data_IF_069576898449
#
_entry.id   IF_069576898449
#
_cell.length_a   1.000
_cell.length_b   1.000
_cell.length_c   1.000
_cell.angle_alpha   90.00
_cell.angle_beta   90.00
_cell.angle_gamma   90.00
#
_symmetry.space_group_name_H-M   'P 1'
#
loop_
_entity.id
_entity.type
_entity.pdbx_description
1 polymer ?
#
# COMPACT_ATOMS: atom_id res chain seq x y z
N UNK A 1 4.52 9.64 21.33
CA UNK A 1 5.17 9.09 19.97
C UNK A 1 6.60 9.72 20.21
N UNK A 2 6.85 10.68 21.11
CA UNK A 2 8.37 11.05 20.94
C UNK A 2 9.04 10.39 21.92
N UNK A 3 8.17 9.86 22.94
CA UNK A 3 8.91 8.84 24.20
C UNK A 3 8.74 7.46 23.28
N UNK A 4 8.48 6.80 22.13
CA UNK A 4 8.15 5.76 21.59
C UNK A 4 9.26 5.55 20.81
N UNK A 5 9.48 6.82 20.26
CA UNK A 5 10.63 6.69 19.24
C UNK A 5 11.57 6.73 19.83
N UNK A 6 11.67 7.57 20.74
CA UNK A 6 13.18 6.81 21.81
C UNK A 6 13.49 5.61 22.15
N UNK A 7 12.93 4.38 22.01
CA UNK A 7 13.19 3.36 22.05
C UNK A 7 13.28 2.53 20.87
N UNK A 8 13.86 3.42 19.67
CA UNK A 8 14.13 2.94 18.50
C UNK A 8 15.52 2.96 18.20
N UNK A 9 15.70 1.63 17.50
CA UNK A 9 17.04 1.63 16.67
C UNK A 9 17.81 2.75 16.20
N UNK A 10 16.93 3.52 15.54
CA UNK A 10 16.88 4.73 14.69
C UNK A 10 17.28 6.11 15.52
N UNK A 11 16.56 5.88 16.98
CA UNK A 11 16.90 6.80 17.82
C UNK A 11 18.56 6.64 18.38
N UNK A 12 18.70 5.88 19.32
CA UNK A 12 20.30 4.83 19.11
C UNK A 12 21.37 5.42 18.17
N UNK A 13 20.91 5.66 16.83
CA UNK A 13 22.00 5.75 15.94
C UNK A 13 21.94 7.06 15.69
N UNK A 14 20.88 8.04 15.55
CA UNK A 14 20.81 9.10 15.16
C UNK A 14 21.67 9.91 16.31
N UNK A 15 21.63 9.93 17.65
CA UNK A 15 22.58 10.06 18.91
C UNK A 15 24.09 9.94 18.55
N UNK A 16 24.55 8.65 17.83
CA UNK A 16 25.91 8.36 17.60
C UNK A 16 26.65 8.84 16.44
N UNK A 17 25.70 8.94 15.46
CA UNK A 17 26.32 9.59 14.24
C UNK A 17 25.31 10.35 13.70
N UNK A 18 24.94 12.10 14.07
CA UNK A 18 23.65 12.76 13.80
C UNK A 18 23.89 13.73 12.54
N UNK A 19 25.24 13.24 12.01
CA UNK A 19 25.13 14.17 10.54
C UNK A 19 24.66 13.14 9.29
N UNK A 20 25.09 11.71 9.57
CA UNK A 20 24.26 10.69 8.47
C UNK A 20 22.85 10.81 8.54
N UNK A 21 22.08 11.24 9.49
CA UNK A 21 20.68 11.17 9.62
C UNK A 21 20.12 12.67 9.55
N UNK A 22 21.01 13.02 9.05
CA UNK A 22 20.79 14.51 8.13
C UNK A 22 20.12 15.73 9.85
N UNK A 23 20.87 15.35 10.87
CA UNK A 23 20.86 16.25 11.93
C UNK A 23 22.39 16.63 12.03
N UNK A 24 22.51 18.10 12.32
CA UNK A 24 23.73 19.12 12.41
C UNK A 24 24.15 18.49 13.60
N UNK A 25 25.71 18.69 13.22
CA UNK A 25 26.31 18.57 14.77
C UNK A 25 25.93 19.51 15.51
N UNK A 26 25.57 20.50 15.52
CA UNK A 26 25.13 21.90 16.17
C UNK A 26 24.04 21.82 16.45
N UNK A 27 23.10 21.04 16.09
CA UNK A 27 21.70 20.40 16.67
C UNK A 27 22.58 19.44 18.10
N UNK A 28 23.18 18.71 18.37
CA UNK A 28 23.25 17.71 19.31
C UNK A 28 24.16 18.69 20.44
N UNK A 29 24.49 20.18 19.96
CA UNK A 29 25.27 20.70 21.24
C UNK A 29 24.19 21.73 21.99
N UNK A 30 22.90 22.00 21.34
CA UNK A 30 21.72 22.60 21.36
C UNK A 30 20.55 21.53 22.32
N UNK A 31 20.33 20.37 21.82
CA UNK A 31 19.67 19.42 22.01
C UNK A 31 20.18 18.12 22.09
N UNK A 32 21.07 17.49 23.41
CA UNK A 32 21.60 16.61 23.05
C UNK A 32 20.69 14.70 23.27
N UNK A 33 19.52 15.05 23.36
CA UNK A 33 18.58 14.22 23.74
C UNK A 33 17.45 13.97 22.50
N UNK A 34 18.17 15.35 21.25
CA UNK A 34 17.45 15.08 20.03
C UNK A 34 15.93 14.98 20.15
N UNK A 35 14.98 15.84 21.61
CA UNK A 35 14.04 15.71 21.92
C UNK A 35 13.44 16.95 20.55
N UNK A 36 13.49 17.74 20.05
CA UNK A 36 12.94 19.13 19.08
C UNK A 36 12.92 17.95 17.88
N UNK A 37 14.45 17.60 17.07
CA UNK A 37 14.29 16.46 16.29
C UNK A 37 13.20 15.09 16.31
N UNK A 38 12.76 14.51 17.18
CA UNK A 38 11.74 13.61 17.37
C UNK A 38 10.67 13.77 17.43
N UNK A 39 10.11 15.36 17.43
CA UNK A 39 9.00 16.03 17.38
C UNK A 39 8.98 16.52 16.10
N UNK A 40 9.80 16.88 15.57
CA UNK A 40 10.01 16.97 14.06
C UNK A 40 9.51 15.73 13.12
N UNK A 41 9.87 14.84 13.42
CA UNK A 41 9.79 13.22 12.45
C UNK A 41 8.25 13.18 12.87
N UNK A 42 7.57 13.18 14.44
CA UNK A 42 6.49 12.40 14.96
C UNK A 42 5.64 13.61 13.90
N UNK A 43 5.93 14.90 14.22
CA UNK A 43 5.00 15.86 13.62
C UNK A 43 4.64 15.84 12.24
N UNK A 44 6.11 15.49 11.26
CA UNK A 44 5.80 14.94 9.83
C UNK A 44 5.09 14.04 9.65
N UNK A 45 5.37 12.66 10.22
CA UNK A 45 4.64 11.66 10.05
C UNK A 45 3.39 11.91 10.35
N UNK A 46 2.94 12.67 11.56
CA UNK A 46 1.22 12.70 11.97
C UNK A 46 0.97 13.67 10.93
N UNK A 47 1.42 14.42 10.12
CA UNK A 47 0.86 14.96 9.43
C UNK A 47 0.51 14.15 8.23
N UNK A 48 1.49 13.60 7.97
CA UNK A 48 1.37 12.66 6.85
C UNK A 48 -0.31 11.67 7.05
N UNK A 49 -0.15 10.87 7.82
CA UNK A 49 -1.17 10.06 8.01
C UNK A 49 -2.49 10.87 8.69
N UNK A 50 -2.60 11.78 9.08
CA UNK A 50 -3.85 13.07 9.14
C UNK A 50 -4.55 13.19 7.02
N UNK A 51 -3.48 13.75 6.77
CA UNK A 51 -3.89 13.91 5.10
C UNK A 51 -3.98 12.51 4.57
N UNK A 52 -3.86 11.35 4.62
CA UNK A 52 -4.47 10.28 4.55
C UNK A 52 -5.78 9.46 4.45
N UNK A 53 -6.55 10.26 6.17
CA UNK A 53 -7.35 10.12 6.85
C UNK A 53 -7.26 8.89 7.52
N UNK A 54 -5.84 8.49 8.17
CA UNK A 54 -5.57 7.07 9.31
C UNK A 54 -5.49 7.28 10.62
N UNK A 55 -5.81 9.13 10.63
CA UNK A 55 -5.23 9.53 12.20
C UNK A 55 -6.23 10.48 11.91
N UNK A 56 -6.64 11.74 13.11
CA UNK A 56 -7.50 12.72 13.46
C UNK A 56 -6.26 13.52 14.05
N UNK A 57 -5.27 14.24 13.60
CA UNK A 57 -4.50 14.74 14.44
C UNK A 57 -4.69 16.67 14.65
N UNK A 58 -5.01 16.70 15.88
CA UNK A 58 -4.64 18.15 15.99
C UNK A 58 -3.56 18.53 16.77
N UNK A 59 -3.14 19.31 15.87
CA UNK A 59 -1.73 20.09 15.97
C UNK A 59 -1.61 20.82 17.40
N UNK A 60 -2.30 21.44 18.19
CA UNK A 60 -2.51 22.16 18.79
C UNK A 60 -2.36 21.47 20.69
N UNK A 61 -3.12 20.86 20.48
CA UNK A 61 -2.85 19.98 21.58
C UNK A 61 -1.85 18.51 21.67
N UNK A 62 -1.63 18.39 20.28
CA UNK A 62 -0.59 17.14 19.59
C UNK A 62 -1.52 15.71 19.76
N UNK A 63 -2.65 15.77 19.95
CA UNK A 63 -3.58 14.36 20.19
C UNK A 63 -3.96 13.56 19.15
N UNK A 64 -3.59 12.70 19.14
CA UNK A 64 -3.99 11.71 18.00
C UNK A 64 -5.36 11.06 18.52
N UNK A 65 -6.35 10.63 17.21
CA UNK A 65 -7.57 10.00 17.16
C UNK A 65 -6.96 8.90 16.31
N UNK A 66 -7.30 7.75 16.59
CA UNK A 66 -7.09 6.70 14.94
C UNK A 66 -8.47 6.80 14.24
N UNK A 67 -8.56 6.29 13.26
CA UNK A 67 -9.85 6.12 12.07
C UNK A 67 -10.14 4.27 12.30
N UNK A 68 -10.83 4.49 11.62
CA UNK A 68 -11.51 3.07 11.28
C UNK A 68 -10.37 2.56 10.31
N UNK A 69 -10.16 3.84 8.75
CA UNK A 69 -9.12 3.39 7.97
C UNK A 69 -8.05 3.25 8.59
N UNK A 70 -7.31 4.01 9.66
CA UNK A 70 -5.90 3.79 10.33
C UNK A 70 -5.98 2.47 10.90
N UNK A 71 -6.85 1.78 11.51
CA UNK A 71 -6.91 0.16 12.15
C UNK A 71 -6.72 -0.58 11.13
N UNK A 72 -7.73 -0.60 9.94
CA UNK A 72 -7.57 -1.21 8.91
C UNK A 72 -6.28 -1.62 8.21
N UNK A 73 -5.58 -0.51 8.07
CA UNK A 73 -4.35 -0.01 7.12
C UNK A 73 -3.21 -0.93 8.59
N UNK A 74 -3.50 -0.77 9.25
CA UNK A 74 -2.01 -1.01 10.48
C UNK A 74 -2.20 -2.80 10.49
N UNK A 75 -3.90 -3.05 10.45
CA UNK A 75 -4.22 -4.82 10.77
C UNK A 75 -3.88 -5.93 9.80
N UNK A 76 -3.76 -4.83 8.59
CA UNK A 76 -3.54 -5.89 7.15
C UNK A 76 -1.99 -5.55 7.09
N UNK A 77 -1.22 -4.85 7.50
CA UNK A 77 0.00 -4.05 7.24
C UNK A 77 0.44 -3.52 5.11
N UNK A 78 -0.94 -2.71 5.44
CA UNK A 78 -1.05 -1.95 4.41
C UNK A 78 -0.21 -0.39 4.52
N UNK A 79 0.29 -0.48 3.44
CA UNK A 79 1.14 1.63 3.31
C UNK A 79 0.13 2.19 3.61
N UNK A 80 -0.10 3.39 4.68
CA UNK A 80 -0.86 4.87 4.47
C UNK A 80 -0.87 5.67 2.94
N UNK A 81 0.02 5.17 1.97
CA UNK A 81 -0.55 6.04 0.29
C UNK A 81 -0.94 4.82 -0.04
N UNK A 82 -1.27 3.44 -0.07
CA UNK A 82 -2.34 2.31 -0.61
C UNK A 82 -3.45 2.82 -0.30
N UNK A 83 -3.41 2.93 1.35
CA UNK A 83 -4.77 3.44 1.95
C UNK A 83 -5.61 4.46 1.52
N UNK A 84 -4.93 5.45 1.41
CA UNK A 84 -5.55 6.75 0.83
C UNK A 84 -5.55 7.04 -1.02
N UNK A 85 -5.24 5.75 -1.80
CA UNK A 85 -5.48 5.59 -2.77
C UNK A 85 -7.10 4.70 -2.85
N UNK A 86 -7.05 3.76 -1.78
CA UNK A 86 -8.53 3.35 -1.91
C UNK A 86 -9.41 4.08 -1.65
N UNK A 87 -9.17 5.13 -0.53
CA UNK A 87 -10.07 6.18 0.43
C UNK A 87 -10.69 6.95 -1.21
N UNK A 88 -9.93 7.29 -1.73
CA UNK A 88 -10.15 8.12 -2.81
C UNK A 88 -10.61 7.97 -4.12
N UNK A 89 -10.65 6.13 -4.27
CA UNK A 89 -11.14 6.18 -6.15
C UNK A 89 -12.19 4.77 -5.32
N UNK A 90 -12.58 4.22 -3.66
CA UNK A 90 -13.65 3.29 -3.84
C UNK A 90 -15.11 3.86 -3.82
N UNK A 91 -15.76 3.39 -4.38
CA UNK A 91 -17.35 3.87 -4.81
C UNK A 91 -18.06 1.82 -4.19
N UNK A 92 -19.13 2.67 -4.08
CA UNK A 92 -20.45 1.73 -3.82
C UNK A 92 -20.51 0.99 -5.37
N UNK A 93 -20.58 1.10 -6.47
CA UNK A 93 -21.40 0.97 -7.88
C UNK A 93 -19.62 0.29 -8.57
N UNK A 94 -18.83 0.03 -8.11
CA UNK A 94 -17.31 -0.48 -8.81
C UNK A 94 -17.75 -1.71 -9.51
N UNK A 95 -16.89 -1.88 -10.27
CA UNK A 95 -17.45 -2.80 -11.10
C UNK A 95 -15.91 -4.23 -10.90
N UNK A 96 -16.15 -5.42 -11.30
CA UNK A 96 -14.77 -6.29 -11.16
C UNK A 96 -13.86 -5.78 -11.72
N UNK A 97 -13.78 -5.26 -13.39
CA UNK A 97 -12.64 -4.34 -13.58
C UNK A 97 -12.27 -3.05 -12.87
N UNK A 98 -13.07 -2.41 -12.30
CA UNK A 98 -12.64 -1.09 -11.81
C UNK A 98 -11.92 -1.48 -10.70
N UNK A 99 -12.35 -2.85 -9.57
CA UNK A 99 -11.88 -3.04 -8.42
C UNK A 99 -10.25 -3.80 -8.78
N UNK A 100 -10.14 -4.60 -9.78
CA UNK A 100 -9.05 -5.36 -9.95
C UNK A 100 -7.79 -3.82 -10.25
N UNK A 101 -8.79 -2.74 -11.25
CA UNK A 101 -7.64 -1.67 -11.53
C UNK A 101 -7.53 -1.03 -10.09
N UNK A 102 -8.66 -0.69 -9.29
CA UNK A 102 -7.74 -0.12 -8.05
C UNK A 102 -6.82 -1.22 -7.02
N UNK A 103 -6.95 -2.37 -7.15
CA UNK A 103 -5.93 -2.84 -6.38
C UNK A 103 -4.46 -3.01 -7.57
N UNK A 104 -4.34 -2.71 -8.48
CA UNK A 104 -3.17 -2.72 -9.33
C UNK A 104 -2.91 -1.21 -8.89
N UNK A 105 -3.37 -0.37 -8.62
CA UNK A 105 -3.33 0.90 -8.06
C UNK A 105 -2.64 1.01 -6.80
N UNK A 106 -2.18 0.48 -6.22
CA UNK A 106 -1.53 -0.13 -4.72
C UNK A 106 0.11 0.62 -4.83
N UNK A 107 0.33 1.49 -3.71
CA UNK A 107 1.83 1.95 -4.30
C UNK A 107 2.85 0.70 -3.25
N UNK A 108 2.03 0.29 -2.80
CA UNK A 108 2.94 -1.63 -2.57
C UNK A 108 3.67 -2.46 -3.62
N UNK A 109 2.92 -1.77 -5.00
CA UNK A 109 3.58 -2.51 -6.26
C UNK A 109 4.25 -0.88 -6.94
N UNK A 110 4.38 -0.33 -6.31
CA UNK A 110 5.55 0.91 -7.30
C UNK A 110 6.64 0.53 -7.78
N UNK A 111 7.30 -0.48 -7.33
CA UNK A 111 8.54 -0.87 -7.66
C UNK A 111 8.34 -1.92 -8.93
N UNK A 112 7.13 -2.37 -8.86
CA UNK A 112 6.74 -3.03 -10.50
C UNK A 112 7.07 -1.99 -11.27
N UNK A 113 7.80 -2.84 -12.71
CA UNK A 113 7.93 -1.82 -13.98
C UNK A 113 7.42 -2.86 -14.83
N UNK A 114 6.88 -2.59 -16.14
CA UNK A 114 7.19 -3.37 -17.15
C UNK A 114 8.58 -3.54 -18.52
N UNK A 115 9.12 -4.42 -18.68
CA UNK A 115 10.56 -4.97 -19.40
C UNK A 115 9.97 -4.90 -20.58
N UNK A 116 10.87 -4.74 -21.67
CA UNK A 116 10.50 -4.86 -23.02
C UNK A 116 10.69 -6.32 -23.56
N UNK A 117 11.03 -7.33 -22.50
CA UNK A 117 11.17 -8.72 -22.85
C UNK A 117 10.13 -9.79 -22.59
N UNK A 118 8.90 -8.66 -21.64
CA UNK A 118 8.05 -9.43 -21.15
C UNK A 118 6.92 -8.91 -21.81
N UNK A 119 6.74 -7.98 -22.62
CA UNK A 119 5.57 -7.07 -23.40
C UNK A 119 5.08 -7.85 -23.99
N UNK A 120 5.43 -8.64 -25.26
CA UNK A 120 4.97 -9.83 -26.02
C UNK A 120 4.21 -10.57 -25.56
N UNK A 121 4.77 -11.39 -24.24
CA UNK A 121 4.09 -12.55 -23.23
C UNK A 121 3.02 -11.48 -22.41
N UNK A 122 3.06 -10.49 -22.07
CA UNK A 122 1.80 -9.86 -21.29
C UNK A 122 0.58 -9.70 -22.13
N UNK A 123 0.68 -9.37 -23.80
CA UNK A 123 0.05 -9.27 -24.49
C UNK A 123 -1.04 -10.31 -24.87
N UNK A 124 -0.35 -11.34 -24.78
CA UNK A 124 -1.10 -12.63 -24.83
C UNK A 124 -1.62 -13.24 -23.77
N UNK A 125 -1.35 -13.00 -22.40
CA UNK A 125 -1.66 -12.75 -21.19
C UNK A 125 -3.04 -12.08 -20.94
N UNK A 126 -3.37 -11.00 -21.37
CA UNK A 126 -4.44 -9.36 -21.71
C UNK A 126 -5.59 -10.26 -22.14
N UNK A 127 -4.86 -11.03 -23.54
CA UNK A 127 -6.15 -11.99 -24.18
C UNK A 127 -6.69 -12.82 -23.67
N UNK A 128 -5.96 -13.50 -23.27
CA UNK A 128 -6.68 -14.87 -21.84
C UNK A 128 -7.42 -14.72 -20.98
N UNK A 129 -6.78 -13.48 -20.24
CA UNK A 129 -7.98 -13.12 -18.73
C UNK A 129 -9.29 -12.88 -18.98
N UNK A 130 -9.80 -13.60 -17.89
CA UNK A 130 -11.16 -13.62 -17.71
C UNK A 130 -12.04 -11.90 -17.88
N UNK A 131 -11.48 -10.75 -16.94
CA UNK A 131 -11.70 -9.60 -16.67
C UNK A 131 -11.09 -8.50 -17.34
N UNK A 132 -11.95 -7.87 -18.29
CA UNK A 132 -10.52 -6.98 -19.45
C UNK A 132 -9.90 -6.11 -18.58
N UNK A 133 -9.08 -5.96 -19.28
CA UNK A 133 -7.63 -4.70 -18.63
C UNK A 133 -8.23 -3.50 -19.76
N UNK A 134 -7.98 -2.17 -18.80
CA UNK A 134 -8.13 -0.96 -19.97
C UNK A 134 -6.89 -0.51 -19.91
N UNK A 135 -5.71 -0.52 -19.25
CA UNK A 135 -4.87 -0.23 -18.98
C UNK A 135 -3.90 -0.60 -20.48
N UNK A 136 -3.38 0.90 -21.24
CA UNK A 136 -1.95 -0.05 -21.80
C UNK A 136 -0.81 -0.71 -20.94
N UNK A 137 -0.47 -2.10 -22.40
CA UNK A 137 0.67 -2.99 -21.82
C UNK A 137 1.46 -2.34 -21.06
N UNK A 138 2.31 -1.35 -21.55
CA UNK A 138 2.87 -0.99 -21.08
C UNK A 138 3.00 -0.36 -19.83
N UNK A 139 1.63 0.08 -18.98
CA UNK A 139 1.52 0.52 -17.67
C UNK A 139 1.78 -0.63 -16.58
N UNK A 140 2.64 -0.03 -15.48
CA UNK A 140 2.57 -0.86 -14.41
C UNK A 140 1.29 -1.75 -13.56
N UNK A 141 0.24 -0.74 -13.96
CA UNK A 141 -0.98 -1.20 -13.38
C UNK A 141 -1.47 -2.48 -14.28
N UNK A 142 -1.51 -2.20 -15.47
CA UNK A 142 -1.99 -3.47 -16.09
C UNK A 142 -0.82 -5.00 -16.03
N UNK A 143 0.26 -4.50 -15.74
CA UNK A 143 0.86 -5.85 -15.24
C UNK A 143 0.73 -6.40 -14.19
N UNK A 144 0.37 -5.55 -13.24
CA UNK A 144 -0.30 -6.39 -11.72
C UNK A 144 -1.46 -6.64 -11.98
N UNK A 145 -2.57 -6.03 -12.49
CA UNK A 145 -3.51 -6.68 -12.95
C UNK A 145 -3.58 -7.92 -13.92
N UNK A 146 -3.33 -8.02 -14.92
CA UNK A 146 -2.62 -9.70 -15.42
C UNK A 146 -2.57 -10.38 -15.19
N UNK A 147 -1.16 -10.52 -13.81
CA UNK A 147 -0.41 -11.00 -13.06
C UNK A 147 -1.52 -11.44 -12.05
N UNK A 148 -2.41 -10.89 -11.23
CA UNK A 148 -3.61 -11.14 -10.30
C UNK A 148 -4.26 -11.93 -11.34
N UNK A 149 -4.40 -11.76 -12.25
CA UNK A 149 -5.64 -12.92 -13.28
C UNK A 149 -5.37 -14.07 -13.13
N UNK A 150 -4.03 -13.97 -13.93
CA UNK A 150 -3.15 -14.93 -14.33
C UNK A 150 -2.93 -16.33 -13.37
N UNK A 151 -2.81 -15.78 -12.03
CA UNK A 151 -2.81 -16.57 -10.97
C UNK A 151 -3.71 -17.29 -10.78
N UNK A 152 -5.08 -16.85 -10.76
CA UNK A 152 -6.29 -17.07 -9.87
C UNK A 152 -6.56 -18.00 -11.08
N UNK A 153 -6.33 -17.95 -12.23
CA UNK A 153 -6.63 -19.00 -13.75
C UNK A 153 -5.81 -20.14 -13.97
N UNK A 154 -4.95 -19.85 -12.90
CA UNK A 154 -3.86 -20.81 -13.15
C UNK A 154 -3.25 -21.01 -14.37
N UNK A 155 -3.00 -19.73 -15.12
CA UNK A 155 -2.10 -19.74 -16.34
C UNK A 155 -0.63 -20.30 -16.15
N UNK A 156 0.18 -20.72 -17.48
CA UNK A 156 1.08 -20.95 -16.98
C UNK A 156 2.09 -19.47 -17.64
N UNK A 157 3.46 -19.45 -17.12
CA UNK A 157 3.73 -18.18 -17.41
C UNK A 157 5.53 -19.21 -18.18
N UNK A 158 6.07 -17.87 -19.07
CA UNK A 158 7.17 -18.76 -19.83
C UNK A 158 8.43 -18.18 -19.20
N UNK A 159 8.02 -16.72 -19.07
CA UNK A 159 9.20 -15.45 -18.38
C UNK A 159 9.29 -15.50 -16.88
N UNK A 160 10.72 -15.87 -16.32
CA UNK A 160 11.39 -16.28 -14.87
C UNK A 160 10.94 -14.71 -14.55
N UNK A 161 10.89 -13.57 -14.88
CA UNK A 161 10.78 -12.71 -14.26
C UNK A 161 9.40 -12.17 -14.03
N UNK A 162 8.51 -12.57 -14.77
CA UNK A 162 7.56 -12.05 -14.64
C UNK A 162 6.91 -13.10 -13.62
N UNK A 163 7.20 -14.60 -13.46
CA UNK A 163 7.02 -15.51 -12.10
C UNK A 163 7.15 -14.77 -10.87
N UNK A 164 8.56 -14.07 -10.96
CA UNK A 164 8.87 -13.64 -9.35
C UNK A 164 7.57 -12.22 -9.27
N UNK A 165 7.83 -11.48 -10.50
CA UNK A 165 6.61 -10.02 -9.96
C UNK A 165 5.02 -10.95 -9.26
N UNK A 166 4.79 -12.27 -10.30
CA UNK A 166 3.38 -12.99 -10.00
C UNK A 166 3.42 -13.43 -8.28
N UNK A 167 4.77 -14.12 -7.97
CA UNK A 167 4.73 -14.10 -6.68
C UNK A 167 4.12 -12.91 -5.80
N UNK A 168 5.35 -12.04 -5.99
CA UNK A 168 5.19 -11.10 -5.16
C UNK A 168 3.85 -10.14 -5.58
N UNK A 169 3.57 -10.24 -6.34
CA UNK A 169 2.06 -9.42 -6.37
C UNK A 169 0.95 -10.63 -5.45
N UNK A 170 0.75 -11.62 -5.61
CA UNK A 170 0.19 -12.43 -5.24
C UNK A 170 0.21 -13.33 -3.41
N UNK A 171 1.24 -12.87 -3.15
CA UNK A 171 1.59 -12.87 -1.56
C UNK A 171 1.25 -11.25 -1.23
N UNK A 172 1.26 -10.37 -1.71
CA UNK A 172 0.88 -9.10 -1.33
C UNK A 172 -0.80 -8.92 -1.57
N UNK A 173 -1.01 -9.79 -2.54
CA UNK A 173 -2.61 -9.95 -3.20
C UNK A 173 -3.41 -10.16 -1.82
N UNK A 174 -3.56 -10.99 -1.00
CA UNK A 174 -4.07 -11.22 0.10
C UNK A 174 -4.46 -10.44 1.16
N UNK A 175 -3.68 -9.65 1.71
CA UNK A 175 -3.28 -8.70 2.00
C UNK A 175 -4.40 -7.17 2.43
N UNK A 176 -3.98 -6.73 1.00
CA UNK A 176 -4.35 -6.04 0.04
C UNK A 176 -6.09 -6.12 -0.43
N UNK A 177 -6.28 -6.91 -0.46
CA UNK A 177 -7.78 -7.88 -0.99
C UNK A 177 -8.42 -7.71 0.28
N UNK A 178 -8.08 -8.18 1.43
CA UNK A 178 -8.66 -8.21 3.00
C UNK A 178 -8.67 -6.73 3.53
N UNK A 179 -7.72 -6.23 3.33
CA UNK A 179 -7.63 -4.46 3.39
C UNK A 179 -9.00 -3.86 3.19
N UNK A 180 -9.12 -4.26 1.51
CA UNK A 180 -10.32 -3.76 0.67
C UNK A 180 -11.38 -4.33 1.31
N UNK A 181 -11.36 -5.18 1.57
CA UNK A 181 -12.61 -5.65 2.43
C UNK A 181 -13.32 -5.25 3.17
N UNK A 182 -12.06 -5.03 4.11
CA UNK A 182 -12.74 -3.97 5.32
C UNK A 182 -13.14 -3.11 5.46
N UNK A 183 -12.49 -2.00 4.62
CA UNK A 183 -12.66 -0.97 4.64
C UNK A 183 -14.44 -1.11 4.06
N UNK A 184 -14.52 -1.76 2.47
CA UNK A 184 -15.84 -1.88 2.36
C UNK A 184 -16.72 -2.70 3.05
N UNK A 185 -16.46 -3.27 4.04
CA UNK A 185 -17.34 -3.76 4.90
C UNK A 185 -18.02 -2.53 6.14
N UNK A 186 -17.00 -2.25 6.48
CA UNK A 186 -17.38 -1.06 7.72
C UNK A 186 -17.77 0.18 6.76
N UNK A 187 -17.97 0.32 5.29
CA UNK A 187 -18.94 1.67 4.98
C UNK A 187 -20.02 0.77 4.46
N UNK A 188 -21.07 -0.35 4.90
CA UNK A 188 -21.91 -0.62 4.72
C UNK A 188 -22.13 -1.07 3.07
N UNK A 189 -21.38 -1.35 2.49
CA UNK A 189 -21.31 -1.18 0.89
C UNK A 189 -22.01 -3.11 0.67
N UNK A 190 -22.68 -3.60 0.95
CA UNK A 190 -23.12 -5.09 1.02
C UNK A 190 -23.04 -5.85 -0.48
N UNK A 191 -22.83 -4.96 -1.60
CA UNK A 191 -23.04 -6.11 -2.69
C UNK A 191 -21.14 -5.81 -3.22
N UNK A 192 -20.46 -4.55 -2.99
CA UNK A 192 -18.89 -4.62 -3.46
C UNK A 192 -18.57 -5.33 -2.08
N UNK A 193 -19.18 -5.54 -0.96
CA UNK A 193 -18.02 -6.58 0.48
C UNK A 193 -18.30 -7.67 -0.04
N UNK A 194 -19.42 -8.57 -0.67
CA UNK A 194 -19.64 -9.89 -1.36
C UNK A 194 -18.36 -9.98 -2.38
N UNK A 195 -18.30 -8.64 -3.23
CA UNK A 195 -17.29 -9.25 -4.30
C UNK A 195 -15.99 -9.41 -4.35
N UNK A 196 -15.67 -8.28 -3.25
CA UNK A 196 -14.47 -8.46 -2.73
C UNK A 196 -14.00 -9.19 -2.07
N UNK A 197 -14.81 -10.05 -1.17
CA UNK A 197 -14.63 -11.37 0.02
C UNK A 197 -14.58 -12.56 -1.09
N UNK A 198 -15.44 -12.68 -2.83
CA UNK A 198 -15.23 -13.54 -3.65
C UNK A 198 -13.86 -13.81 -4.04
N UNK A 199 -13.36 -12.32 -4.13
CA UNK A 199 -11.83 -12.07 -4.72
C UNK A 199 -10.48 -12.63 -3.80
N UNK A 200 -10.42 -12.12 -2.41
CA UNK A 200 -10.54 -12.74 -1.12
C UNK A 200 -10.19 -14.56 -1.12
N UNK A 201 -11.65 -15.20 -1.92
CA UNK A 201 -11.62 -16.50 -1.47
C UNK A 201 -10.77 -17.35 -3.35
N UNK A 202 -10.68 -16.10 -3.96
CA UNK A 202 -10.33 -16.51 -5.31
C UNK A 202 -8.46 -16.40 -5.07
N UNK A 203 -8.13 -15.25 -4.19
CA UNK A 203 -6.24 -15.35 -3.95
C UNK A 203 -6.33 -16.35 -3.12
N UNK A 204 -7.07 -16.84 -2.08
CA UNK A 204 -6.18 -17.88 -1.11
C UNK A 204 -6.36 -19.55 -1.73
N UNK A 205 -7.49 -19.82 -2.70
CA UNK A 205 -7.59 -21.08 -2.81
C UNK A 205 -6.41 -21.24 -3.97
#
# INVERSE_FOLDING_TARGET
AVNWLGYTYLYVRMLKNPSLYGAAESELAGDPLLEQRRIDLVHSAATILDKCALIKYERKSGQFQPTDLGRVAAYYYVSHQTVAVYNEYLKPTLSDIELLRLFALSKDFSNISVREEEKQELARLIDRVPIPIKENVDEPSAKTNVLLQAYISNLKLEGFSLLSDMVYVTQSASRLMRCLHEIVLKRGWAALAERVLNFCKMIDR
#
